data_IF_643254113148
#
_entry.id   IF_643254113148
#
_cell.length_a   1.000
_cell.length_b   1.000
_cell.length_c   1.000
_cell.angle_alpha   90.00
_cell.angle_beta   90.00
_cell.angle_gamma   90.00
#
_symmetry.space_group_name_H-M   'P 1'
#
loop_
_entity.id
_entity.type
_entity.pdbx_description
1 polymer ?
#
# COMPACT_ATOMS: atom_id res chain seq x y z
N UNK A 1 -12.65 -6.98 12.37
CA UNK A 1 -12.36 -8.05 13.02
C UNK A 1 -14.10 -8.39 13.76
N UNK A 2 -14.23 -7.26 14.26
CA UNK A 2 -15.94 -7.67 15.00
C UNK A 2 -17.13 -8.07 13.78
N UNK A 3 -16.84 -6.66 12.97
CA UNK A 3 -18.03 -7.48 11.51
C UNK A 3 -18.03 -8.89 10.91
N UNK A 4 -16.80 -8.83 10.79
CA UNK A 4 -16.35 -10.35 10.12
C UNK A 4 -16.98 -11.69 10.91
N UNK A 5 -16.65 -11.21 12.43
CA UNK A 5 -16.87 -12.32 13.45
C UNK A 5 -19.03 -12.34 13.12
N UNK A 6 -19.15 -10.98 13.21
CA UNK A 6 -20.94 -11.24 12.90
C UNK A 6 -21.35 -11.64 11.83
N UNK A 7 -20.91 -11.73 11.16
CA UNK A 7 -21.16 -11.97 9.73
C UNK A 7 -21.03 -13.74 9.70
N UNK A 8 -20.58 -14.09 10.87
CA UNK A 8 -20.70 -15.92 10.94
C UNK A 8 -19.07 -16.72 10.26
N UNK A 9 -18.05 -15.93 10.56
CA UNK A 9 -16.53 -16.56 9.89
C UNK A 9 -15.65 -16.55 10.67
N UNK A 10 -16.17 -18.16 10.96
CA UNK A 10 -16.16 -18.19 12.97
C UNK A 10 -14.21 -18.52 12.72
N UNK A 11 -13.52 -17.99 13.77
CA UNK A 11 -12.00 -18.00 13.81
C UNK A 11 -11.31 -17.09 13.03
N UNK A 12 -12.11 -15.65 12.51
CA UNK A 12 -11.16 -14.93 11.83
C UNK A 12 -10.31 -13.86 12.61
N UNK A 13 -10.35 -14.15 14.33
CA UNK A 13 -9.87 -13.46 15.13
C UNK A 13 -8.14 -14.03 15.22
N UNK A 14 -8.05 -14.71 14.72
CA UNK A 14 -7.03 -15.82 14.36
C UNK A 14 -6.14 -15.97 13.16
N UNK A 15 -6.89 -14.87 12.49
CA UNK A 15 -6.00 -14.85 11.15
C UNK A 15 -4.58 -13.71 11.64
N UNK A 16 -3.17 -14.32 11.32
CA UNK A 16 -2.19 -13.50 11.31
C UNK A 16 -1.94 -13.03 10.13
N UNK A 17 -1.35 -11.48 10.13
CA UNK A 17 -0.71 -11.06 8.71
C UNK A 17 -0.37 -11.63 7.72
N UNK A 18 -0.87 -11.41 6.35
CA UNK A 18 -0.35 -11.93 5.47
C UNK A 18 -1.02 -13.11 5.46
N UNK A 19 -1.62 -13.88 5.78
CA UNK A 19 -2.45 -15.18 5.83
C UNK A 19 -3.89 -15.09 4.79
N UNK A 20 -4.22 -16.31 3.86
CA UNK A 20 -5.67 -16.28 3.19
C UNK A 20 -6.37 -17.59 4.30
N UNK A 21 -7.46 -17.28 4.36
CA UNK A 21 -8.79 -18.06 4.84
C UNK A 21 -10.24 -18.50 4.22
N UNK A 22 -10.10 -19.39 4.01
CA UNK A 22 -11.31 -19.59 3.10
C UNK A 22 -12.94 -19.61 4.12
N UNK A 23 -14.14 -19.16 3.97
CA UNK A 23 -15.35 -19.53 4.51
C UNK A 23 -16.28 -19.85 3.37
N UNK A 24 -17.52 -20.53 4.13
CA UNK A 24 -18.84 -20.56 3.45
C UNK A 24 -19.42 -19.25 3.59
N UNK A 25 -19.90 -19.11 1.92
CA UNK A 25 -20.87 -18.16 2.22
C UNK A 25 -21.38 -17.87 0.65
N UNK A 26 -23.00 -18.31 1.15
CA UNK A 26 -24.06 -18.80 0.41
C UNK A 26 -23.86 -19.76 -0.16
N UNK A 27 -22.75 -21.03 0.28
CA UNK A 27 -22.37 -22.38 -0.42
C UNK A 27 -21.43 -22.04 -1.44
N UNK A 28 -20.50 -21.01 -1.72
CA UNK A 28 -19.44 -20.81 -2.34
C UNK A 28 -18.48 -20.15 -1.47
N UNK A 29 -17.23 -20.48 -2.18
CA UNK A 29 -15.74 -19.87 -1.06
C UNK A 29 -15.85 -18.43 -0.90
N UNK A 30 -15.95 -17.86 0.07
CA UNK A 30 -15.38 -16.53 0.19
C UNK A 30 -14.07 -16.60 0.81
N UNK A 31 -13.02 -16.44 -0.07
CA UNK A 31 -11.34 -16.20 0.25
C UNK A 31 -11.31 -14.62 1.17
N UNK A 32 -11.29 -14.80 2.33
CA UNK A 32 -10.52 -13.52 3.45
C UNK A 32 -8.83 -13.07 3.44
N UNK A 33 -8.29 -12.46 2.77
CA UNK A 33 -7.38 -12.24 3.02
C UNK A 33 -6.59 -11.21 4.09
N UNK A 34 -6.18 -11.46 5.14
CA UNK A 34 -5.20 -10.82 6.65
C UNK A 34 -4.34 -9.62 6.15
N UNK A 35 -4.80 -9.00 4.96
CA UNK A 35 -3.96 -7.76 4.39
C UNK A 35 -4.47 -6.91 4.53
N UNK A 36 -4.50 -5.05 4.10
CA UNK A 36 -4.98 -4.38 4.03
C UNK A 36 -3.69 -3.04 3.37
N UNK A 37 -4.58 -2.07 2.83
CA UNK A 37 -3.64 -0.56 2.10
C UNK A 37 -3.97 0.58 3.58
N UNK A 38 -4.18 0.41 4.41
CA UNK A 38 -4.45 1.44 5.24
C UNK A 38 -3.90 1.53 6.77
N UNK A 39 -2.60 0.36 6.47
CA UNK A 39 -1.72 0.20 7.92
C UNK A 39 -2.31 -0.21 9.00
N UNK A 40 -3.63 0.05 9.27
CA UNK A 40 -4.65 -0.44 10.15
C UNK A 40 -4.49 -1.97 10.03
N UNK A 41 -5.69 -2.61 11.19
CA UNK A 41 -6.25 -4.08 10.86
C UNK A 41 -7.25 -4.24 9.67
N UNK A 42 -7.03 -4.44 9.11
CA UNK A 42 -7.54 -4.96 7.41
C UNK A 42 -7.77 -6.15 7.22
N UNK A 43 -8.73 -6.27 5.92
CA UNK A 43 -9.36 -7.65 5.31
C UNK A 43 -9.20 -7.21 4.40
N UNK A 44 -9.24 -8.12 2.83
CA UNK A 44 -9.62 -8.08 1.62
C UNK A 44 -10.71 -9.14 1.54
N UNK A 45 -11.98 -8.97 1.18
CA UNK A 45 -12.88 -9.76 0.74
C UNK A 45 -12.98 -10.19 -0.76
N UNK A 46 -12.46 -11.66 -0.97
CA UNK A 46 -13.06 -12.14 -2.59
C UNK A 46 -13.97 -12.88 -2.76
N UNK A 47 -14.87 -12.63 -3.71
CA UNK A 47 -16.04 -13.68 -4.19
C UNK A 47 -16.24 -13.62 -5.32
N UNK A 48 -16.94 -14.66 -5.49
CA UNK A 48 -17.64 -14.37 -7.15
C UNK A 48 -18.36 -13.59 -7.52
N UNK A 49 -17.92 -12.51 -8.30
CA UNK A 49 -18.88 -11.54 -9.12
C UNK A 49 -20.64 -11.29 -8.87
N UNK A 50 -21.34 -12.44 -9.03
CA UNK A 50 -22.48 -12.87 -8.47
C UNK A 50 -23.16 -12.43 -7.03
N UNK A 51 -22.16 -13.17 -6.33
CA UNK A 51 -22.58 -12.94 -4.93
C UNK A 51 -21.50 -11.65 -4.29
N UNK A 52 -21.40 -10.44 -5.29
CA UNK A 52 -20.92 -9.37 -4.59
C UNK A 52 -21.65 -8.57 -3.58
N UNK A 53 -23.25 -8.79 -4.46
CA UNK A 53 -24.11 -7.45 -3.62
C UNK A 53 -23.78 -8.10 -2.29
N UNK A 54 -24.65 -9.72 -2.21
CA UNK A 54 -24.87 -9.92 -1.16
C UNK A 54 -23.54 -9.64 0.18
N UNK A 55 -22.46 -10.25 -0.71
CA UNK A 55 -21.51 -9.61 0.45
C UNK A 55 -21.23 -8.42 1.00
N UNK A 56 -21.64 -7.60 0.06
CA UNK A 56 -21.52 -6.05 0.85
C UNK A 56 -22.85 -5.61 2.11
N UNK A 57 -23.81 -5.83 1.06
CA UNK A 57 -25.26 -5.69 2.70
C UNK A 57 -24.77 -6.67 3.34
N UNK A 58 -24.43 -7.85 3.60
CA UNK A 58 -24.29 -8.39 4.58
C UNK A 58 -22.90 -8.00 5.62
N UNK A 59 -22.03 -7.25 5.01
CA UNK A 59 -20.85 -6.64 6.12
C UNK A 59 -21.50 -5.43 6.15
N UNK A 60 -22.25 -4.87 5.73
CA UNK A 60 -22.96 -3.43 6.16
C UNK A 60 -24.18 -3.83 7.33
N UNK A 61 -24.63 -4.54 6.83
CA UNK A 61 -25.71 -4.93 8.33
C UNK A 61 -24.58 -5.42 9.42
N UNK A 62 -23.83 -6.23 9.04
CA UNK A 62 -22.95 -7.01 10.48
C UNK A 62 -22.52 -5.65 10.98
N UNK A 63 -21.96 -4.48 9.77
CA UNK A 63 -20.91 -3.31 10.56
C UNK A 63 -22.13 -2.73 11.09
N UNK A 64 -23.51 -2.46 11.09
CA UNK A 64 -24.00 -1.52 11.27
C UNK A 64 -24.12 -0.48 13.03
N UNK A 65 -24.31 -1.46 13.87
CA UNK A 65 -23.67 -1.16 15.34
C UNK A 65 -22.37 -0.58 15.56
N UNK A 66 -21.28 -1.09 14.80
CA UNK A 66 -20.04 -0.68 14.86
C UNK A 66 -19.79 0.73 14.10
N UNK A 67 -20.25 1.32 13.20
CA UNK A 67 -20.82 2.36 12.72
C UNK A 67 -19.51 2.41 11.48
N UNK A 68 -20.53 1.27 10.65
CA UNK A 68 -19.53 0.99 9.54
C UNK A 68 -19.53 2.42 8.14
N UNK A 69 -19.05 2.78 7.77
CA UNK A 69 -18.89 3.71 6.83
C UNK A 69 -18.20 3.26 5.81
N UNK A 70 -18.81 3.85 3.97
CA UNK A 70 -17.81 3.39 3.20
C UNK A 70 -16.87 4.46 3.08
N UNK A 71 -15.72 4.40 2.56
CA UNK A 71 -14.75 5.61 2.43
C UNK A 71 -14.06 6.05 0.66
N UNK A 72 -13.73 6.55 0.28
CA UNK A 72 -12.88 6.93 -1.19
C UNK A 72 -11.50 6.54 -1.12
N UNK A 73 -11.57 6.87 -2.70
CA UNK A 73 -10.30 6.93 -2.65
C UNK A 73 -8.76 7.82 -2.19
N UNK A 74 -9.56 8.98 -1.89
CA UNK A 74 -8.82 9.87 -1.41
C UNK A 74 -8.54 10.20 -0.27
N UNK A 75 -9.67 9.37 0.87
CA UNK A 75 -9.26 9.00 2.02
C UNK A 75 -8.38 7.76 2.17
N UNK A 76 -8.54 6.38 1.30
CA UNK A 76 -7.35 5.63 1.44
C UNK A 76 -6.73 5.97 1.04
N UNK A 77 -5.95 6.77 0.10
CA UNK A 77 -4.64 7.38 0.08
C UNK A 77 -4.09 8.26 1.38
N UNK A 78 -4.95 9.10 1.69
CA UNK A 78 -4.15 9.41 3.02
C UNK A 78 -4.01 8.87 4.05
N UNK A 79 -4.72 7.27 4.36
CA UNK A 79 -4.43 6.48 5.38
C UNK A 79 -2.95 5.74 4.92
N UNK A 80 -3.02 5.35 3.88
CA UNK A 80 -1.90 4.64 3.15
C UNK A 80 -0.62 5.34 2.82
N UNK A 81 -0.69 6.80 3.30
CA UNK A 81 0.32 7.58 2.75
C UNK A 81 1.00 7.83 4.39
N UNK A 82 -0.11 7.90 5.61
CA UNK A 82 0.22 8.04 6.62
C UNK A 82 1.05 6.40 7.29
N UNK A 83 0.51 5.14 6.56
CA UNK A 83 1.55 3.70 6.77
C UNK A 83 2.49 3.90 6.27
N UNK A 84 2.80 4.55 5.38
CA UNK A 84 4.17 4.78 4.37
C UNK A 84 3.96 3.65 2.79
N UNK A 85 2.53 3.21 2.71
CA UNK A 85 2.57 2.59 1.79
C UNK A 85 3.09 3.28 0.83
N UNK A 86 3.13 2.76 -0.74
CA UNK A 86 3.59 3.32 -2.07
C UNK A 86 2.92 2.68 -2.82
N UNK A 87 2.38 3.10 -3.78
CA UNK A 87 1.96 3.00 -5.42
C UNK A 87 2.38 3.27 -6.94
N UNK A 88 1.98 2.26 -7.58
CA UNK A 88 2.42 2.52 -9.03
C UNK A 88 1.97 3.87 -9.73
N UNK A 89 2.42 4.33 -10.36
CA UNK A 89 1.93 5.64 -10.48
C UNK A 89 1.97 6.58 -9.92
N UNK A 90 2.34 6.64 -8.65
CA UNK A 90 2.71 7.94 -7.60
C UNK A 90 4.08 7.94 -6.98
N UNK A 91 4.78 7.16 -6.50
CA UNK A 91 6.00 6.84 -6.19
C UNK A 91 6.81 6.18 -6.86
N UNK A 92 6.68 5.24 -7.91
CA UNK A 92 6.98 4.80 -8.69
C UNK A 92 6.05 4.23 -10.36
N UNK A 93 7.05 4.11 -11.00
CA UNK A 93 6.31 3.65 -12.39
C UNK A 93 6.22 2.48 -12.77
N UNK A 94 5.34 1.93 -13.07
CA UNK A 94 5.28 0.52 -13.33
C UNK A 94 6.10 0.05 -14.31
N UNK A 95 7.31 -1.05 -14.80
CA UNK A 95 8.26 -1.29 -15.58
C UNK A 95 7.54 -1.80 -16.87
N UNK A 96 6.21 -1.94 -16.87
CA UNK A 96 5.55 -2.52 -18.53
C UNK A 96 4.89 -0.52 -19.08
N UNK A 97 4.85 0.05 -18.33
CA UNK A 97 4.28 1.71 -19.11
C UNK A 97 5.71 2.64 -18.81
N UNK A 98 6.76 2.28 -18.30
CA UNK A 98 7.84 2.75 -18.53
C UNK A 98 8.64 2.84 -20.12
N UNK A 99 8.69 4.05 -20.65
CA UNK A 99 9.28 4.38 -21.92
C UNK A 99 10.57 4.48 -21.76
N UNK A 100 11.25 5.54 -20.96
CA UNK A 100 12.71 5.94 -20.38
C UNK A 100 12.55 4.96 -19.22
N UNK A 101 14.05 4.37 -19.45
CA UNK A 101 14.77 3.57 -18.17
C UNK A 101 15.54 4.33 -16.97
N UNK A 102 15.65 5.32 -17.49
CA UNK A 102 16.42 6.51 -16.66
C UNK A 102 15.37 7.10 -15.03
N UNK A 103 14.08 6.95 -15.90
CA UNK A 103 13.15 7.19 -14.64
C UNK A 103 12.42 6.13 -14.19
N UNK A 104 12.97 5.34 -14.15
CA UNK A 104 12.53 3.69 -13.17
C UNK A 104 12.94 3.61 -11.65
N UNK A 105 12.44 3.58 -11.20
CA UNK A 105 12.96 2.90 -9.58
C UNK A 105 13.58 2.14 -9.39
N UNK A 106 14.64 1.89 -8.65
CA UNK A 106 14.92 0.24 -7.95
C UNK A 106 14.32 0.09 -6.55
N UNK A 107 14.59 -1.01 -6.25
CA UNK A 107 13.74 -1.58 -4.82
C UNK A 107 15.26 -0.71 -3.83
N UNK A 108 15.73 -0.13 -4.10
CA UNK A 108 16.94 0.51 -2.86
C UNK A 108 16.62 1.91 -2.93
N UNK A 109 15.99 2.57 -4.19
CA UNK A 109 15.48 3.53 -4.04
C UNK A 109 14.35 3.58 -3.43
N UNK A 110 13.49 2.76 -3.07
CA UNK A 110 12.07 2.72 -2.65
C UNK A 110 11.81 2.08 -1.59
N UNK A 111 13.13 1.87 -0.65
CA UNK A 111 13.32 1.16 0.45
C UNK A 111 13.03 -0.40 0.71
N UNK A 112 13.14 -0.73 -0.37
CA UNK A 112 12.27 -2.08 -0.66
C UNK A 112 13.63 -3.24 -0.62
N UNK A 113 14.45 -2.73 -0.08
CA UNK A 113 15.69 -3.17 -0.56
C UNK A 113 16.02 -4.79 0.29
N UNK A 114 15.03 -4.24 1.45
CA UNK A 114 14.88 -5.81 2.56
C UNK A 114 14.30 -6.85 1.89
N UNK A 115 13.37 -6.90 0.56
CA UNK A 115 12.88 -7.61 -0.28
C UNK A 115 13.60 -8.43 -1.91
N UNK A 116 15.39 -7.94 -1.55
CA UNK A 116 16.23 -8.41 -2.51
C UNK A 116 16.92 -9.38 -2.10
N UNK A 117 16.84 -11.07 -2.01
CA UNK A 117 17.61 -11.85 -1.52
C UNK A 117 18.65 -11.74 -2.48
N UNK A 118 19.93 -11.55 -2.44
CA UNK A 118 20.93 -11.66 -2.98
C UNK A 118 21.97 -13.01 -2.42
N UNK A 119 21.22 -13.70 -1.80
CA UNK A 119 22.00 -15.04 -1.54
C UNK A 119 21.48 -16.24 -2.24
N UNK A 120 20.30 -15.70 -3.54
CA UNK A 120 19.66 -16.58 -4.50
C UNK A 120 21.09 -16.16 -5.48
N UNK A 121 21.28 -17.59 -6.31
CA UNK A 121 22.49 -17.37 -7.06
C UNK A 121 22.20 -16.43 -8.53
N UNK A 122 20.45 -16.63 -9.06
CA UNK A 122 20.24 -16.38 -10.32
C UNK A 122 19.09 -15.21 -10.20
N UNK A 123 19.05 -13.85 -10.44
CA UNK A 123 17.34 -13.80 -11.08
C UNK A 123 17.79 -12.48 -11.70
N UNK A 124 16.82 -11.86 -12.73
CA UNK A 124 16.72 -10.88 -13.80
C UNK A 124 16.98 -9.45 -12.45
N UNK A 125 18.05 -8.69 -13.29
CA UNK A 125 18.74 -7.76 -12.22
C UNK A 125 19.52 -7.61 -11.32
N UNK A 126 19.93 -8.89 -11.37
CA UNK A 126 20.56 -9.10 -10.06
C UNK A 126 22.03 -8.44 -10.08
N UNK A 127 22.77 -8.15 -11.47
CA UNK A 127 24.06 -7.46 -11.61
C UNK A 127 24.07 -6.44 -11.80
N UNK A 128 23.04 -5.72 -11.39
CA UNK A 128 22.60 -4.35 -11.78
C UNK A 128 22.53 -3.64 -10.16
N UNK A 129 21.25 -4.81 -10.02
CA UNK A 129 21.33 -4.22 -8.51
C UNK A 129 22.78 -4.62 -7.36
N UNK A 130 23.33 -5.66 -7.83
CA UNK A 130 24.82 -5.99 -6.77
C UNK A 130 25.36 -4.13 -7.15
N UNK A 131 25.50 -4.13 -8.50
CA UNK A 131 26.63 -2.93 -8.61
C UNK A 131 25.92 -1.62 -7.82
N UNK A 132 24.36 -1.16 -8.18
CA UNK A 132 24.15 -0.53 -7.52
C UNK A 132 23.89 -0.13 -5.69
N UNK A 133 24.22 -0.99 -5.26
CA UNK A 133 24.30 -1.77 -4.00
C UNK A 133 25.63 -1.64 -3.53
N UNK A 134 26.68 -2.20 -4.28
CA UNK A 134 27.76 -0.85 -3.80
C UNK A 134 28.64 0.07 -4.05
N UNK A 135 27.99 0.63 -5.11
CA UNK A 135 27.61 2.30 -5.41
C UNK A 135 27.60 3.39 -4.48
N UNK A 136 26.84 2.78 -3.52
CA UNK A 136 25.80 3.91 -2.83
C UNK A 136 24.67 5.24 -3.11
N UNK A 137 25.26 5.51 -4.51
CA UNK A 137 25.10 6.15 -5.07
C UNK A 137 23.58 5.91 -5.92
N UNK A 138 22.52 6.27 -5.07
CA UNK A 138 20.97 5.96 -5.63
C UNK A 138 20.26 7.28 -4.52
N UNK A 139 19.46 8.06 -5.45
CA UNK A 139 18.05 8.85 -4.44
C UNK A 139 17.41 7.66 -3.67
N UNK A 140 16.75 8.27 -2.43
CA UNK A 140 15.87 7.60 -1.57
C UNK A 140 14.67 7.92 -1.25
N UNK A 141 13.55 7.52 -1.35
CA UNK A 141 12.20 7.49 -0.77
C UNK A 141 11.90 8.20 0.44
N UNK A 142 11.76 9.04 0.86
CA UNK A 142 11.38 9.66 1.99
C UNK A 142 10.35 10.12 2.33
N UNK A 143 10.08 9.77 3.84
CA UNK A 143 8.83 10.65 4.70
C UNK A 143 9.18 11.91 5.16
N UNK A 144 7.92 13.02 4.61
CA UNK A 144 8.56 14.69 5.19
C UNK A 144 7.24 14.75 6.12
N UNK A 145 7.46 15.56 6.90
CA UNK A 145 6.74 16.62 7.60
C UNK A 145 6.43 17.77 7.09
N UNK A 146 5.81 18.17 6.49
CA UNK A 146 5.61 19.96 6.09
C UNK A 146 4.55 20.41 6.42
N UNK A 147 5.70 21.57 7.17
CA UNK A 147 4.68 22.80 7.41
C UNK A 147 3.62 23.33 7.01
N UNK A 148 2.51 23.57 7.26
CA UNK A 148 1.95 24.84 6.13
C UNK A 148 0.08 23.97 6.25
N UNK A 149 -0.93 24.13 5.44
CA UNK A 149 -1.88 23.40 4.86
C UNK A 149 -2.68 23.40 3.22
N UNK A 150 -0.95 23.79 2.64
CA UNK A 150 -1.30 23.38 1.38
C UNK A 150 -0.46 21.69 0.69
N UNK A 151 -1.09 20.64 0.03
CA UNK A 151 -0.69 19.83 -0.77
C UNK A 151 0.64 20.22 -1.58
N UNK A 152 1.84 19.61 -1.13
CA UNK A 152 2.85 19.83 -1.90
C UNK A 152 3.20 18.60 -3.27
N UNK A 153 2.11 18.07 -3.30
CA UNK A 153 2.37 16.81 -4.63
C UNK A 153 2.84 17.66 -5.54
N UNK A 154 4.07 16.48 -6.07
CA UNK A 154 4.68 17.30 -7.59
C UNK A 154 5.64 18.28 -7.59
N UNK A 155 5.57 19.46 -6.08
CA UNK A 155 6.41 20.04 -5.71
C UNK A 155 8.24 19.71 -5.75
N UNK A 156 9.20 20.63 -6.29
CA UNK A 156 10.21 20.12 -6.12
C UNK A 156 10.91 20.88 -4.69
N UNK A 157 11.85 19.84 -4.25
CA UNK A 157 12.96 19.60 -2.50
C UNK A 157 13.80 20.68 -3.43
N UNK A 158 14.37 21.95 -2.66
CA UNK A 158 15.60 22.58 -2.99
C UNK A 158 16.52 22.36 -1.81
N UNK A 159 18.11 22.49 -2.02
CA UNK A 159 18.45 22.67 -0.88
C UNK A 159 18.89 24.25 -0.69
N UNK A 160 19.52 24.75 0.18
CA UNK A 160 19.68 25.84 0.78
C UNK A 160 20.67 26.80 0.17
N UNK A 161 20.89 25.95 -1.66
CA UNK A 161 21.61 26.58 -2.20
C UNK A 161 20.49 27.12 -3.89
N UNK A 162 19.25 26.74 -3.45
CA UNK A 162 18.30 26.75 -4.61
C UNK A 162 18.30 25.75 -5.56
N UNK A 163 19.71 24.26 -5.49
CA UNK A 163 19.76 23.96 -6.48
C UNK A 163 18.24 22.32 -5.72
N UNK A 164 17.64 21.76 -7.25
CA UNK A 164 17.01 21.02 -7.05
C UNK A 164 17.44 19.59 -6.71
N UNK A 165 16.97 19.15 -5.48
CA UNK A 165 17.53 17.63 -4.99
C UNK A 165 16.68 16.92 -4.78
N UNK A 166 15.68 16.83 -4.89
CA UNK A 166 14.55 16.04 -4.80
C UNK A 166 13.23 15.97 -5.78
N UNK A 167 11.82 15.53 -5.68
CA UNK A 167 10.19 16.00 -5.87
C UNK A 167 9.82 14.88 -4.62
N UNK A 168 8.59 15.97 -4.47
CA UNK A 168 7.40 15.22 -3.74
C UNK A 168 6.36 14.44 -4.73
N UNK A 169 6.56 13.03 -4.45
CA UNK A 169 5.36 12.05 -4.78
C UNK A 169 4.07 12.16 -4.62
N UNK A 170 3.95 11.80 -3.44
CA UNK A 170 2.66 12.23 -3.05
C UNK A 170 2.72 13.05 -1.76
N UNK A 171 1.79 14.00 -1.13
CA UNK A 171 1.42 14.77 -0.17
C UNK A 171 -0.17 14.57 -0.02
N UNK A 172 -0.51 14.65 1.23
CA UNK A 172 -1.52 14.17 1.73
C UNK A 172 -1.93 15.36 3.22
N UNK A 173 -2.97 15.62 3.51
CA UNK A 173 -3.19 15.93 5.05
C UNK A 173 -2.97 14.82 6.40
N UNK A 174 -2.58 14.77 7.08
CA UNK A 174 -2.23 13.90 8.06
C UNK A 174 -2.94 13.57 9.40
N UNK A 175 -4.44 13.27 9.15
CA UNK A 175 -5.41 13.36 10.74
C UNK A 175 -4.11 12.97 12.20
N UNK A 176 -3.59 12.33 12.18
CA UNK A 176 -2.58 11.86 13.21
C UNK A 176 -1.59 12.57 13.39
N UNK A 177 -1.09 13.44 12.72
CA UNK A 177 0.38 14.02 12.53
C UNK A 177 -0.45 15.72 13.26
N UNK A 178 -1.22 16.08 13.85
CA UNK A 178 -1.61 17.10 14.37
C UNK A 178 -0.85 17.86 15.71
#
# INVERSE_FOLDING_TARGET
>A
CAVLKRMGLKGIEQAKPFTIHHFDFFGDSLMVSRTGFTGGLGYELWIKAELALELWDAVYEAGADYGIHPFGEQATNMARLEAGFIMPGYEFNEALKTVHFEHDQTPFELNLDWMVDFKKPHFNGRAALLAQKESGNYRRLLKLDIEGNKPARSAYIYDNRKNVIGTVTSAEWSPSAK
#
